data_IF_428330669716
#
_entry.id   IF_428330669716
#
_cell.length_a   1.000
_cell.length_b   1.000
_cell.length_c   1.000
_cell.angle_alpha   90.00
_cell.angle_beta   90.00
_cell.angle_gamma   90.00
#
_symmetry.space_group_name_H-M   'P 1'
#
loop_
_entity.id
_entity.type
_entity.pdbx_description
1 polymer ?
#
# COMPACT_ATOMS: atom_id res chain seq x y z
N UNK A 1 23.05 25.12 -28.91
CA UNK A 1 21.92 24.38 -27.70
C UNK A 1 23.37 23.74 -27.28
N UNK A 2 24.17 23.56 -27.03
CA UNK A 2 25.29 22.73 -26.56
C UNK A 2 25.54 23.15 -25.04
N UNK A 3 25.61 23.53 -24.21
CA UNK A 3 25.71 24.54 -22.87
C UNK A 3 25.21 23.49 -22.08
N UNK A 4 23.62 23.06 -22.45
CA UNK A 4 22.96 22.01 -21.37
C UNK A 4 23.75 20.94 -21.40
N UNK A 5 25.11 20.13 -21.99
CA UNK A 5 25.45 18.59 -21.83
C UNK A 5 26.74 19.67 -21.40
N UNK A 6 27.31 20.55 -21.37
CA UNK A 6 28.86 20.75 -21.05
C UNK A 6 28.09 21.07 -19.55
N UNK A 7 27.15 21.97 -19.12
CA UNK A 7 26.87 22.26 -17.49
C UNK A 7 26.85 21.08 -16.82
N UNK A 8 26.42 19.95 -17.44
CA UNK A 8 26.36 18.36 -16.94
C UNK A 8 27.19 18.14 -16.87
N UNK A 9 28.67 17.81 -17.20
CA UNK A 9 30.06 17.85 -17.43
C UNK A 9 30.56 18.05 -16.04
N UNK A 10 30.76 19.56 -15.79
CA UNK A 10 30.99 20.14 -15.08
C UNK A 10 30.47 19.90 -13.38
N UNK A 11 29.15 19.15 -13.11
CA UNK A 11 28.40 19.06 -11.76
C UNK A 11 29.01 17.80 -11.40
N UNK A 12 29.97 17.54 -10.56
CA UNK A 12 30.73 16.68 -9.63
C UNK A 12 29.37 15.20 -9.74
N UNK A 13 28.11 16.03 -8.76
CA UNK A 13 27.22 14.93 -8.69
C UNK A 13 26.49 14.22 -9.30
N UNK A 14 26.68 14.99 -10.59
CA UNK A 14 25.70 14.51 -11.94
C UNK A 14 26.43 13.40 -12.26
N UNK A 15 27.82 13.94 -12.18
CA UNK A 15 29.16 12.59 -12.84
C UNK A 15 28.84 11.63 -11.88
N UNK A 16 28.97 11.48 -10.71
CA UNK A 16 28.74 10.21 -10.02
C UNK A 16 27.37 9.25 -10.20
N UNK A 17 26.36 10.50 -10.50
CA UNK A 17 24.74 9.57 -10.58
C UNK A 17 25.19 8.69 -11.52
N UNK A 18 25.49 8.69 -12.79
CA UNK A 18 25.46 8.85 -14.16
C UNK A 18 26.69 7.90 -14.15
N UNK A 19 27.52 7.51 -13.17
CA UNK A 19 28.72 6.54 -12.74
C UNK A 19 28.22 5.21 -12.08
N UNK A 20 26.71 5.50 -11.39
CA UNK A 20 26.02 3.94 -10.57
C UNK A 20 24.66 3.68 -11.75
N UNK A 21 24.77 4.02 -12.86
CA UNK A 21 23.79 3.60 -13.80
C UNK A 21 24.44 2.32 -14.41
N UNK A 22 25.85 2.10 -14.89
CA UNK A 22 26.19 0.80 -14.98
C UNK A 22 25.95 -0.44 -13.63
N UNK A 23 25.63 -0.04 -12.54
CA UNK A 23 25.48 -0.69 -11.44
C UNK A 23 24.47 -0.80 -10.44
N UNK A 24 23.04 -0.24 -11.46
CA UNK A 24 21.71 -0.85 -11.24
C UNK A 24 21.10 -1.04 -12.26
N UNK A 25 22.06 -0.83 -13.74
CA UNK A 25 22.11 -2.17 -14.85
C UNK A 25 20.13 -1.60 -15.58
N UNK A 26 19.25 -2.82 -15.86
CA UNK A 26 18.21 -2.76 -16.30
C UNK A 26 17.62 -1.78 -15.42
N UNK A 27 17.29 -1.57 -14.42
CA UNK A 27 16.49 -0.79 -12.74
C UNK A 27 17.18 1.17 -13.38
N UNK A 28 17.93 1.10 -14.32
CA UNK A 28 18.62 2.67 -14.44
C UNK A 28 17.28 3.57 -15.07
N UNK A 29 16.68 3.37 -15.90
CA UNK A 29 15.80 3.61 -16.93
C UNK A 29 14.60 4.45 -15.65
N UNK A 30 14.08 3.17 -14.92
CA UNK A 30 13.31 3.23 -13.42
C UNK A 30 13.47 4.06 -12.88
N UNK A 31 14.94 3.99 -12.29
CA UNK A 31 15.60 4.60 -11.43
C UNK A 31 15.27 6.10 -11.73
N UNK A 32 15.48 7.00 -13.23
CA UNK A 32 14.99 8.59 -13.14
C UNK A 32 13.67 8.67 -13.17
N UNK A 33 12.86 7.81 -13.38
CA UNK A 33 11.73 8.14 -13.81
C UNK A 33 11.01 8.55 -12.14
N UNK A 34 11.60 7.21 -11.38
CA UNK A 34 11.75 7.59 -9.58
C UNK A 34 12.08 8.94 -8.89
N UNK A 35 13.27 9.48 -9.22
CA UNK A 35 13.90 10.21 -8.97
C UNK A 35 12.96 11.31 -9.29
N UNK A 36 12.43 11.03 -10.59
CA UNK A 36 10.94 12.46 -10.91
C UNK A 36 10.49 12.27 -9.70
N UNK A 37 9.74 11.62 -9.19
CA UNK A 37 8.72 11.73 -8.07
C UNK A 37 9.10 12.70 -6.68
N UNK A 38 10.55 12.53 -6.54
CA UNK A 38 10.95 13.71 -5.74
C UNK A 38 11.10 15.23 -5.82
N UNK A 39 11.21 15.49 -7.32
CA UNK A 39 10.90 17.24 -7.58
C UNK A 39 9.49 17.73 -7.43
N UNK A 40 9.85 18.99 -7.17
CA UNK A 40 8.67 19.90 -6.64
C UNK A 40 7.71 20.34 -8.11
N UNK A 41 7.14 20.29 -8.55
CA UNK A 41 6.50 21.10 -9.55
C UNK A 41 7.47 22.00 -10.37
N UNK A 42 7.71 23.06 -9.83
CA UNK A 42 8.40 24.21 -9.84
C UNK A 42 9.39 24.10 -10.66
N UNK A 43 10.47 23.40 -9.75
CA UNK A 43 11.71 22.96 -8.95
C UNK A 43 12.43 21.96 -9.76
N UNK A 44 13.18 22.04 -10.39
CA UNK A 44 14.67 20.64 -10.87
C UNK A 44 15.06 20.25 -9.69
N UNK A 45 15.00 18.90 -9.76
CA UNK A 45 15.85 18.43 -8.25
C UNK A 45 17.45 18.52 -8.62
N UNK A 46 17.89 19.17 -6.96
CA UNK A 46 19.39 19.06 -7.18
C UNK A 46 20.20 18.23 -7.66
N UNK A 47 21.23 18.11 -8.50
CA UNK A 47 22.10 15.94 -8.70
C UNK A 47 22.60 16.03 -7.55
N UNK A 48 23.08 16.83 -6.02
CA UNK A 48 24.08 16.23 -4.95
C UNK A 48 22.67 15.53 -4.43
N UNK A 49 21.15 15.97 -4.33
CA UNK A 49 20.51 15.20 -3.96
C UNK A 49 19.84 14.32 -4.88
N UNK A 50 19.62 14.06 -5.64
CA UNK A 50 19.50 13.13 -6.60
C UNK A 50 20.37 11.50 -6.48
N UNK A 51 21.92 12.07 -6.45
CA UNK A 51 22.79 11.25 -6.25
C UNK A 51 22.18 10.70 -4.85
N UNK A 52 22.06 11.38 -3.59
CA UNK A 52 21.81 10.59 -1.80
C UNK A 52 20.78 9.74 -2.36
N UNK A 53 19.61 10.09 -3.23
CA UNK A 53 18.90 9.44 -3.10
C UNK A 53 18.59 8.13 -4.12
N UNK A 54 19.37 8.06 -5.14
CA UNK A 54 20.14 6.87 -5.92
C UNK A 54 20.81 6.12 -5.31
N UNK A 55 21.53 6.37 -4.10
CA UNK A 55 22.74 6.10 -3.14
C UNK A 55 21.60 5.45 -2.06
N UNK A 56 20.40 5.99 -1.21
CA UNK A 56 19.56 4.97 -0.75
C UNK A 56 19.01 3.92 -1.78
N UNK A 57 18.71 4.08 -2.66
CA UNK A 57 18.22 2.74 -3.83
C UNK A 57 18.75 1.75 -3.88
N UNK A 58 20.38 1.71 -4.00
CA UNK A 58 20.80 1.04 -3.92
C UNK A 58 20.73 0.40 -2.94
N UNK A 59 21.46 0.77 -1.99
CA UNK A 59 21.34 0.79 -0.48
C UNK A 59 20.36 -0.62 0.01
N UNK A 60 19.09 0.10 -0.26
CA UNK A 60 17.57 -0.48 -0.18
C UNK A 60 17.26 -1.69 -0.87
N UNK A 61 18.12 -1.96 -1.93
CA UNK A 61 17.98 -3.50 -2.66
C UNK A 61 18.67 -4.42 -2.42
N UNK A 62 20.22 -3.86 -1.72
CA UNK A 62 21.20 -4.33 -1.15
C UNK A 62 20.76 -5.18 0.10
N UNK A 63 19.92 -4.18 0.84
CA UNK A 63 19.38 -4.21 2.11
C UNK A 63 18.47 -5.68 2.07
N UNK A 64 17.48 -5.52 0.73
CA UNK A 64 16.26 -6.68 0.95
C UNK A 64 16.54 -7.40 -0.15
N UNK A 65 18.23 -7.48 -0.51
CA UNK A 65 18.27 -8.82 -1.20
C UNK A 65 17.73 -8.62 -2.87
N UNK A 66 17.41 -7.61 -3.19
CA UNK A 66 16.45 -7.61 -4.26
C UNK A 66 16.90 -7.63 -5.55
N UNK A 67 16.76 -8.38 -6.55
CA UNK A 67 16.84 -8.60 -8.17
C UNK A 67 17.04 -6.88 -9.03
N UNK A 68 17.80 -6.88 -9.89
CA UNK A 68 17.36 -5.97 -10.68
C UNK A 68 16.37 -5.65 -11.41
N UNK A 69 15.67 -6.85 -11.64
CA UNK A 69 14.08 -7.01 -12.27
C UNK A 69 13.37 -6.71 -11.42
N UNK A 70 13.48 -6.82 -9.89
CA UNK A 70 12.47 -6.75 -9.12
C UNK A 70 12.42 -5.22 -8.49
N UNK A 71 13.82 -4.44 -8.77
CA UNK A 71 14.29 -3.59 -8.02
C UNK A 71 13.46 -2.19 -9.57
N UNK A 72 13.57 -2.78 -10.67
CA UNK A 72 12.92 -2.17 -11.77
C UNK A 72 11.29 -2.29 -11.89
N UNK A 73 10.77 -3.30 -11.52
CA UNK A 73 9.22 -3.48 -10.95
C UNK A 73 9.01 -2.50 -9.85
N UNK A 74 9.53 -2.72 -9.16
CA UNK A 74 9.10 -1.92 -7.75
C UNK A 74 9.00 -0.29 -8.05
N UNK A 75 10.25 0.03 -9.13
CA UNK A 75 9.83 1.83 -9.11
C UNK A 75 9.16 2.01 -9.92
N UNK A 76 9.13 1.05 -10.96
CA UNK A 76 8.08 1.20 -12.36
C UNK A 76 6.37 1.38 -11.80
N UNK A 77 5.98 0.27 -10.71
CA UNK A 77 4.85 0.17 -9.74
C UNK A 77 4.68 1.84 -9.35
N UNK A 78 5.91 1.85 -8.18
CA UNK A 78 5.67 3.17 -7.70
C UNK A 78 5.09 4.64 -8.32
N UNK A 79 6.27 4.54 -9.77
CA UNK A 79 5.84 5.85 -10.33
C UNK A 79 4.26 5.48 -11.06
N UNK A 80 3.89 4.36 -11.39
CA UNK A 80 2.64 4.45 -12.31
C UNK A 80 1.71 4.87 -11.14
N UNK A 81 1.48 4.04 -9.75
CA UNK A 81 0.87 4.47 -8.67
C UNK A 81 1.08 5.91 -8.25
N UNK A 82 1.66 6.59 -8.58
CA UNK A 82 1.69 8.42 -8.16
C UNK A 82 1.51 9.19 -9.42
N UNK A 83 1.50 8.67 -10.59
CA UNK A 83 1.13 9.21 -11.60
C UNK A 83 -0.06 10.30 -11.80
N UNK A 84 -1.23 9.72 -11.59
CA UNK A 84 -2.73 10.44 -10.68
C UNK A 84 -2.34 11.02 -9.84
N UNK A 85 -1.93 10.64 -8.96
CA UNK A 85 -1.86 11.51 -7.63
C UNK A 85 -1.14 13.10 -8.14
N UNK A 86 -0.12 13.22 -8.81
CA UNK A 86 0.70 13.71 -9.66
C UNK A 86 0.05 15.10 -10.49
N UNK A 87 -1.14 14.60 -11.03
CA UNK A 87 -1.72 15.36 -11.59
C UNK A 87 -2.68 16.35 -10.73
N UNK A 88 -3.03 15.51 -9.49
CA UNK A 88 -4.13 17.07 -8.44
C UNK A 88 -3.10 18.12 -8.33
N UNK A 89 -3.75 18.97 -7.60
CA UNK A 89 -3.68 20.24 -7.17
C UNK A 89 -2.97 20.79 -6.00
N UNK A 90 -2.74 19.28 -5.02
CA UNK A 90 -2.57 19.06 -3.77
C UNK A 90 -1.66 18.14 -3.62
N UNK A 91 -0.58 17.85 -4.83
CA UNK A 91 0.47 17.16 -4.88
C UNK A 91 1.66 17.19 -3.93
N UNK A 92 2.25 16.52 -3.18
CA UNK A 92 3.04 17.04 -2.12
C UNK A 92 5.03 15.76 -2.87
N UNK A 93 5.66 16.43 -3.40
CA UNK A 93 7.15 15.62 -3.14
C UNK A 93 7.27 14.34 -2.38
N UNK A 94 7.75 13.46 -2.49
CA UNK A 94 8.36 12.46 -1.60
C UNK A 94 9.55 13.00 -0.92
N UNK A 95 9.72 12.83 0.39
CA UNK A 95 10.92 12.77 1.17
C UNK A 95 11.95 11.76 1.33
N UNK A 96 11.06 10.43 1.36
CA UNK A 96 11.65 9.33 1.97
C UNK A 96 11.09 8.09 1.18
N UNK A 97 12.10 7.02 1.12
CA UNK A 97 12.00 5.86 0.48
C UNK A 97 11.09 4.66 0.85
N UNK A 98 10.16 5.15 1.81
CA UNK A 98 8.88 4.12 2.60
C UNK A 98 7.97 3.85 1.77
N UNK A 99 7.24 3.97 0.85
CA UNK A 99 6.70 3.54 -0.29
C UNK A 99 7.61 2.72 -0.91
N UNK A 100 8.30 3.12 -2.00
CA UNK A 100 9.74 2.11 -2.59
C UNK A 100 9.90 0.97 -1.72
N UNK A 101 10.31 0.88 -0.71
CA UNK A 101 10.51 -0.13 0.43
C UNK A 101 9.79 -1.04 0.70
N UNK A 102 8.42 -0.60 0.75
CA UNK A 102 7.01 -1.32 0.86
C UNK A 102 6.98 -2.32 -0.62
N UNK A 103 7.25 -1.25 -1.86
CA UNK A 103 6.59 -1.80 -2.76
C UNK A 103 7.62 -3.19 -3.03
N UNK A 104 8.71 -2.57 -2.69
CA UNK A 104 10.07 -3.99 -2.99
C UNK A 104 10.00 -5.07 -2.04
N UNK A 105 9.44 -5.24 -0.84
CA UNK A 105 9.04 -6.45 0.03
C UNK A 105 8.04 -6.88 -0.78
N UNK A 106 7.29 -6.40 -1.28
CA UNK A 106 5.50 -6.45 -1.74
C UNK A 106 6.41 -7.78 -3.31
N UNK A 107 7.37 -7.15 -3.92
CA UNK A 107 7.64 -7.27 -5.45
C UNK A 107 8.59 -8.75 -4.73
N UNK A 108 9.48 -8.71 -4.34
CA UNK A 108 10.34 -10.03 -3.92
C UNK A 108 9.51 -11.44 -2.80
N UNK A 109 8.42 -10.90 -2.22
CA UNK A 109 7.72 -12.04 -1.22
C UNK A 109 6.51 -12.78 -2.56
N UNK A 110 5.99 -11.96 -3.60
CA UNK A 110 5.05 -12.01 -4.82
C UNK A 110 6.47 -13.17 -5.56
N UNK A 111 7.37 -12.74 -6.28
CA UNK A 111 8.46 -13.25 -7.27
C UNK A 111 9.43 -14.76 -6.51
N UNK A 112 9.12 -14.80 -5.28
CA UNK A 112 9.64 -15.66 -4.43
C UNK A 112 8.46 -17.01 -4.25
N UNK A 113 7.18 -16.75 -4.94
CA UNK A 113 6.14 -18.03 -4.71
C UNK A 113 6.13 -18.63 -6.04
N UNK A 114 6.74 -18.27 -7.11
CA UNK A 114 6.76 -18.64 -8.51
C UNK A 114 7.99 -19.44 -8.87
N UNK A 115 7.63 -21.00 -8.72
CA UNK A 115 8.68 -22.37 -9.12
C UNK A 115 8.19 -21.66 -10.46
N UNK A 116 9.62 -21.77 -11.27
CA UNK A 116 9.75 -21.80 -12.55
C UNK A 116 9.43 -22.80 -13.33
N UNK A 117 8.24 -21.88 -14.30
CA UNK A 117 8.09 -23.02 -15.43
C UNK A 117 8.72 -22.26 -16.84
N UNK A 118 9.36 -22.94 -17.68
CA UNK A 118 10.23 -22.48 -18.92
C UNK A 118 8.55 -21.81 -20.11
N UNK A 119 9.32 -20.89 -20.97
CA UNK A 119 8.84 -21.10 -21.98
C UNK A 119 7.17 -21.59 -22.82
N UNK A 120 6.88 -20.43 -22.92
CA UNK A 120 6.03 -20.23 -24.91
C UNK A 120 5.43 -18.77 -25.01
N UNK A 121 6.13 -17.93 -26.24
CA UNK A 121 5.49 -17.15 -26.64
C UNK A 121 3.88 -16.70 -26.59
N UNK A 122 3.32 -15.16 -26.71
CA UNK A 122 2.66 -14.54 -27.38
C UNK A 122 1.27 -14.56 -26.92
N UNK A 123 0.12 -13.89 -27.31
CA UNK A 123 0.27 -12.70 -26.67
C UNK A 123 -1.56 -11.97 -26.46
N UNK A 124 -0.92 -10.67 -25.82
CA UNK A 124 -2.48 -10.03 -25.81
C UNK A 124 -3.79 -10.34 -24.94
N UNK A 125 -4.04 -10.14 -23.64
CA UNK A 125 -5.31 -9.71 -23.61
C UNK A 125 -5.83 -8.91 -22.39
N UNK A 126 -6.90 -7.76 -23.08
CA UNK A 126 -6.77 -6.46 -23.05
C UNK A 126 -7.80 -6.26 -21.73
N UNK A 127 -7.61 -5.02 -21.01
CA UNK A 127 -8.29 -4.17 -20.29
C UNK A 127 -9.36 -4.86 -19.45
N UNK A 128 -9.53 -5.82 -18.33
CA UNK A 128 -10.65 -5.09 -17.43
C UNK A 128 -10.38 -4.33 -16.08
N UNK A 129 -10.64 -3.33 -16.61
CA UNK A 129 -10.13 -1.79 -15.52
C UNK A 129 -10.54 -2.68 -14.28
N UNK A 130 -9.24 -2.37 -13.74
CA UNK A 130 -9.21 -2.98 -12.40
C UNK A 130 -9.60 -2.06 -11.18
N UNK A 131 -11.24 -2.22 -10.86
CA UNK A 131 -11.28 -1.72 -9.56
C UNK A 131 -10.35 -1.83 -8.70
N UNK A 132 -10.09 -1.14 -7.79
CA UNK A 132 -9.23 -0.16 -7.22
C UNK A 132 -8.85 -1.37 -5.87
N UNK A 133 -7.47 -1.62 -5.49
CA UNK A 133 -7.45 -2.59 -4.85
C UNK A 133 -8.62 -2.62 -3.23
N UNK A 134 -9.01 -1.24 -3.22
CA UNK A 134 -10.04 -1.25 -1.98
C UNK A 134 -11.28 -1.03 -2.55
N UNK A 135 -11.56 -1.23 -3.70
CA UNK A 135 -12.99 -1.41 -4.24
C UNK A 135 -13.03 -2.57 -4.20
N UNK A 136 -11.77 -3.66 -4.78
CA UNK A 136 -12.26 -5.46 -4.48
C UNK A 136 -11.69 -5.81 -3.04
N UNK A 137 -11.73 -4.81 -2.43
CA UNK A 137 -11.27 -5.45 -0.72
C UNK A 137 -13.05 -5.34 -0.11
N UNK A 138 -13.68 -4.01 -0.62
CA UNK A 138 -15.13 -4.13 -0.16
C UNK A 138 -15.91 -4.91 -0.24
N UNK A 139 -15.88 -5.70 -1.65
CA UNK A 139 -16.50 -6.60 -2.34
C UNK A 139 -15.75 -7.54 -1.98
N UNK A 140 -14.64 -8.18 -1.68
CA UNK A 140 -14.86 -8.97 -0.25
C UNK A 140 -15.13 -9.26 0.33
N UNK A 141 -14.85 -8.12 1.44
CA UNK A 141 -15.87 -7.90 2.55
C UNK A 141 -17.00 -8.26 2.52
N UNK A 142 -18.07 -7.29 1.72
CA UNK A 142 -19.38 -7.75 1.34
C UNK A 142 -19.62 -8.83 1.33
N UNK A 143 -18.89 -9.87 0.65
CA UNK A 143 -19.01 -11.73 0.26
C UNK A 143 -18.52 -12.28 1.20
N UNK A 144 -18.03 -12.18 2.42
CA UNK A 144 -17.58 -12.73 3.30
C UNK A 144 -18.32 -13.64 4.18
N UNK A 145 -18.00 -14.90 4.01
CA UNK A 145 -18.82 -15.90 4.70
C UNK A 145 -18.88 -16.31 6.00
N UNK A 146 -20.02 -16.35 6.62
CA UNK A 146 -19.79 -16.70 8.32
C UNK A 146 -19.49 -17.95 8.65
N UNK A 147 -18.70 -18.07 9.69
CA UNK A 147 -18.03 -19.04 10.22
C UNK A 147 -19.29 -20.20 10.66
N UNK A 148 -18.74 -21.30 10.96
CA UNK A 148 -20.15 -22.60 11.46
C UNK A 148 -20.58 -22.17 12.47
N UNK A 149 -19.67 -21.13 14.11
CA UNK A 149 -19.45 -20.38 15.30
C UNK A 149 -20.46 -19.64 15.22
N UNK A 150 -20.21 -18.83 14.55
CA UNK A 150 -20.55 -17.31 14.10
C UNK A 150 -21.87 -16.98 13.47
N UNK A 151 -22.96 -16.60 13.81
CA UNK A 151 -24.17 -16.05 13.03
C UNK A 151 -24.03 -14.72 12.19
N UNK A 152 -24.46 -15.31 11.13
CA UNK A 152 -24.69 -14.38 9.62
C UNK A 152 -24.58 -12.74 10.10
N UNK A 153 -25.37 -12.31 11.04
CA UNK A 153 -25.55 -10.92 11.27
C UNK A 153 -24.57 -10.56 11.72
N UNK A 154 -23.79 -11.06 12.94
CA UNK A 154 -22.51 -10.67 13.40
C UNK A 154 -20.99 -10.45 12.33
N UNK A 155 -21.06 -11.66 11.35
CA UNK A 155 -20.43 -11.29 10.41
C UNK A 155 -20.74 -10.47 9.20
N UNK A 156 -21.78 -10.26 8.91
CA UNK A 156 -22.36 -9.37 7.74
C UNK A 156 -21.56 -7.65 8.75
N UNK A 157 -22.40 -7.78 9.82
CA UNK A 157 -22.14 -6.62 10.57
C UNK A 157 -20.61 -5.79 10.75
N UNK A 158 -19.38 -6.95 11.29
CA UNK A 158 -18.48 -6.33 11.32
C UNK A 158 -17.49 -6.42 9.60
N UNK A 159 -17.64 -7.04 8.88
CA UNK A 159 -17.29 -6.99 7.60
C UNK A 159 -17.91 -5.67 7.12
N UNK A 160 -19.26 -5.35 7.44
CA UNK A 160 -19.53 -4.33 6.40
C UNK A 160 -18.97 -2.81 7.15
N UNK A 161 -18.78 -2.94 8.75
CA UNK A 161 -18.10 -1.97 9.59
C UNK A 161 -16.85 -1.92 8.57
N UNK A 162 -16.16 -2.79 8.72
CA UNK A 162 -14.62 -2.52 8.22
C UNK A 162 -14.74 -2.31 6.76
N UNK A 163 -15.67 -2.24 5.88
CA UNK A 163 -15.55 -1.65 4.54
C UNK A 163 -16.21 -0.54 4.41
N UNK A 164 -17.08 0.30 5.56
CA UNK A 164 -17.33 1.74 5.99
C UNK A 164 -15.73 2.08 5.93
N UNK A 165 -15.01 1.76 7.07
CA UNK A 165 -13.80 1.92 7.74
C UNK A 165 -13.09 2.20 6.36
N UNK A 166 -12.61 1.80 5.47
CA UNK A 166 -11.92 1.54 4.68
C UNK A 166 -11.88 3.25 3.41
N UNK A 167 -13.57 3.13 4.01
CA UNK A 167 -13.84 4.50 3.15
C UNK A 167 -13.23 5.91 3.84
N UNK A 168 -13.49 5.80 5.19
CA UNK A 168 -13.10 6.79 5.67
C UNK A 168 -11.93 7.31 5.94
N UNK A 169 -10.60 7.09 5.00
CA UNK A 169 -9.28 7.51 4.76
C UNK A 169 -8.44 7.65 6.31
N UNK A 170 -9.07 6.48 7.15
CA UNK A 170 -7.64 6.34 8.20
C UNK A 170 -6.39 6.69 8.39
N UNK A 171 -6.19 6.56 9.46
CA UNK A 171 -4.52 6.33 9.39
C UNK A 171 -4.45 4.81 9.51
N UNK A 172 -3.46 4.24 9.63
CA UNK A 172 -2.23 3.04 9.95
C UNK A 172 -3.71 2.03 9.52
N UNK A 173 -4.57 1.87 8.64
CA UNK A 173 -5.94 0.58 7.81
C UNK A 173 -4.97 -0.17 6.96
N UNK A 174 -5.12 -1.94 7.28
CA UNK A 174 -4.65 -2.86 6.78
C UNK A 174 -4.41 -2.52 5.43
N UNK A 175 -3.44 -3.45 4.67
CA UNK A 175 -3.72 -3.29 3.55
C UNK A 175 -4.53 -4.68 2.79
N UNK A 176 -5.38 -3.74 1.53
CA UNK A 176 -6.61 -4.42 0.94
C UNK A 176 -6.30 -5.65 0.99
N UNK A 177 -5.18 -6.47 0.46
CA UNK A 177 -5.11 -7.93 0.07
C UNK A 177 -5.24 -8.42 1.65
N UNK A 178 -4.79 -7.68 2.75
CA UNK A 178 -4.76 -8.29 4.09
C UNK A 178 -6.13 -8.67 4.77
N UNK A 179 -7.44 -7.57 3.89
CA UNK A 179 -8.57 -7.20 4.62
C UNK A 179 -9.00 -8.94 4.96
N UNK A 180 -9.02 -9.81 4.02
CA UNK A 180 -9.74 -11.12 4.18
C UNK A 180 -9.39 -11.90 5.94
N UNK A 181 -7.69 -11.92 5.93
CA UNK A 181 -7.37 -11.94 7.14
C UNK A 181 -7.54 -11.14 8.50
N UNK A 182 -7.34 -10.42 8.19
CA UNK A 182 -8.36 -8.80 9.64
C UNK A 182 -9.92 -9.16 9.82
N UNK A 183 -10.59 -9.63 8.54
CA UNK A 183 -12.11 -9.93 9.05
C UNK A 183 -12.32 -11.18 9.94
N UNK A 184 -11.52 -12.30 9.35
CA UNK A 184 -11.33 -13.32 10.17
C UNK A 184 -10.68 -13.59 11.60
N UNK A 185 -9.57 -12.61 11.93
CA UNK A 185 -9.32 -12.09 13.08
C UNK A 185 -10.30 -11.46 13.95
N UNK A 186 -10.83 -10.31 13.75
CA UNK A 186 -11.78 -9.99 14.26
C UNK A 186 -13.24 -10.11 14.54
N UNK A 187 -13.68 -11.38 13.61
CA UNK A 187 -14.45 -12.23 14.19
C UNK A 187 -14.19 -13.32 14.95
N UNK A 188 -12.96 -13.78 14.97
CA UNK A 188 -12.85 -14.61 16.53
C UNK A 188 -12.43 -14.48 17.98
N UNK A 189 -11.70 -13.00 17.43
CA UNK A 189 -11.54 -12.32 18.63
C UNK A 189 -12.55 -11.78 19.26
N UNK A 190 -13.69 -11.06 18.40
CA UNK A 190 -14.85 -10.13 19.64
C UNK A 190 -15.84 -11.19 19.91
N UNK A 191 -16.23 -12.15 19.04
CA UNK A 191 -17.39 -13.00 19.18
C UNK A 191 -17.43 -13.98 20.51
N UNK A 192 -16.61 -14.62 20.97
CA UNK A 192 -16.11 -15.17 22.31
C UNK A 192 -16.13 -13.69 23.41
N UNK A 193 -16.25 -12.71 22.98
CA UNK A 193 -16.04 -11.78 24.45
C UNK A 193 -16.99 -11.01 24.87
N UNK A 194 -18.36 -11.28 24.67
CA UNK A 194 -19.37 -10.56 24.87
C UNK A 194 -20.68 -11.53 23.93
N UNK A 195 -21.81 -11.55 24.82
CA UNK A 195 -23.19 -12.48 24.57
C UNK A 195 -23.85 -11.59 23.51
N UNK A 196 -23.29 -11.43 22.39
CA UNK A 196 -24.06 -10.60 21.09
C UNK A 196 -25.12 -11.98 20.92
N UNK A 197 -26.17 -11.29 20.63
CA UNK A 197 -27.37 -11.26 20.22
C UNK A 197 -28.18 -10.23 19.67
N UNK A 198 -28.87 -10.36 18.32
CA UNK A 198 -29.55 -9.90 17.43
C UNK A 198 -30.11 -8.70 18.06
N UNK A 199 -31.49 -9.54 19.03
CA UNK A 199 -32.58 -8.87 19.68
C UNK A 199 -32.08 -8.02 21.13
N UNK A 200 -30.75 -8.31 21.40
CA UNK A 200 -29.84 -7.96 22.97
C UNK A 200 -30.43 -6.38 22.49
N UNK A 201 -30.36 -5.72 23.95
CA UNK A 201 -30.37 -4.18 24.19
C UNK A 201 -28.99 -3.24 23.98
N UNK A 202 -27.74 -4.61 24.20
CA UNK A 202 -26.74 -3.96 24.43
C UNK A 202 -25.90 -4.37 24.01
N UNK A 203 -25.80 -5.79 23.41
CA UNK A 203 -24.42 -6.57 22.53
C UNK A 203 -25.74 -6.91 21.20
N UNK A 204 -25.83 -5.68 20.44
CA UNK A 204 -26.86 -6.14 19.39
C UNK A 204 -25.96 -5.25 17.91
N UNK A 205 -25.96 -6.30 16.99
CA UNK A 205 -25.57 -4.85 15.53
C UNK A 205 -25.40 -3.63 15.51
N UNK A 206 -26.49 -3.02 15.44
CA UNK A 206 -26.12 -1.87 15.43
C UNK A 206 -25.12 -0.93 16.84
N UNK A 207 -24.88 -1.92 17.84
CA UNK A 207 -23.98 -1.50 19.35
C UNK A 207 -22.84 -1.55 18.59
N UNK A 208 -22.80 -2.96 18.26
CA UNK A 208 -21.25 -2.94 17.56
C UNK A 208 -20.92 -2.52 16.45
N UNK A 209 -21.62 -1.75 15.55
CA UNK A 209 -21.25 -1.01 14.27
C UNK A 209 -20.96 0.13 15.20
N UNK A 210 -21.62 1.31 15.78
CA UNK A 210 -21.60 2.18 16.22
C UNK A 210 -20.08 1.94 16.88
N UNK A 211 -20.27 1.65 17.60
CA UNK A 211 -18.85 1.09 18.54
C UNK A 211 -17.14 1.64 17.76
N UNK A 212 -17.59 0.60 16.34
CA UNK A 212 -16.53 0.08 15.32
C UNK A 212 -16.50 1.60 14.77
N UNK A 213 -17.22 2.46 14.54
CA UNK A 213 -17.43 3.95 14.05
C UNK A 213 -16.66 4.81 14.73
N UNK A 214 -17.11 4.68 16.16
CA UNK A 214 -17.22 5.59 17.43
C UNK A 214 -15.85 5.91 17.14
N UNK A 215 -15.07 4.93 17.49
CA UNK A 215 -13.89 4.52 17.74
C UNK A 215 -12.59 4.95 16.65
N UNK A 216 -13.03 4.89 15.48
CA UNK A 216 -12.66 4.90 14.00
C UNK A 216 -12.16 6.48 14.03
N UNK A 217 -13.88 7.09 14.57
CA UNK A 217 -13.85 8.51 14.24
C UNK A 217 -12.98 9.57 15.02
N UNK A 218 -13.16 9.03 16.64
CA UNK A 218 -12.36 9.83 17.56
C UNK A 218 -11.00 9.92 18.11
N UNK A 219 -10.49 8.68 17.02
CA UNK A 219 -8.77 8.63 16.96
C UNK A 219 -8.39 8.74 15.63
N UNK A 220 -8.68 8.79 14.49
CA UNK A 220 -8.85 8.91 13.13
C UNK A 220 -7.67 7.85 12.53
N UNK A 221 -7.82 6.77 13.21
CA UNK A 221 -6.95 5.36 13.01
C UNK A 221 -7.89 4.18 12.85
N UNK A 222 -7.36 2.82 12.07
CA UNK A 222 -7.68 2.40 12.22
C UNK A 222 -7.89 1.76 13.53
N UNK A 223 -9.31 1.06 14.00
CA UNK A 223 -9.84 0.82 15.10
C UNK A 223 -8.92 -0.30 15.50
N UNK A 224 -8.43 -0.09 17.16
CA UNK A 224 -8.09 -1.75 17.81
C UNK A 224 -8.76 -2.57 18.52
N UNK A 225 -9.63 -3.88 18.52
CA UNK A 225 -10.45 -4.57 19.03
C UNK A 225 -10.72 -4.59 20.76
N UNK A 226 -9.68 -4.31 21.54
CA UNK A 226 -9.79 -4.03 22.31
C UNK A 226 -10.71 -2.41 22.99
N UNK A 227 -10.38 -1.45 22.21
CA UNK A 227 -10.83 -0.22 22.41
C UNK A 227 -12.20 -0.40 22.14
N UNK A 228 -13.00 -1.01 20.57
CA UNK A 228 -13.81 -1.43 20.46
C UNK A 228 -14.96 -1.66 21.67
N UNK A 229 -14.43 -3.13 22.43
CA UNK A 229 -15.19 -3.37 23.50
C UNK A 229 -14.76 -2.68 24.24
N UNK A 230 -14.36 -1.55 24.85
CA UNK A 230 -14.02 -0.43 25.74
C UNK A 230 -15.57 0.62 25.89
N UNK A 231 -15.93 0.61 24.74
CA UNK A 231 -17.25 1.20 24.11
C UNK A 231 -18.32 0.77 24.22
N UNK A 232 -18.32 -1.11 24.84
CA UNK A 232 -19.28 -1.92 24.60
C UNK A 232 -19.21 -2.35 25.93
N UNK A 233 -20.45 -1.93 26.86
CA UNK A 233 -20.21 -2.63 27.91
C UNK A 233 -20.19 -4.11 28.45
N UNK A 234 -19.53 -4.40 29.50
CA UNK A 234 -19.72 -5.38 29.87
C UNK A 234 -20.57 -5.83 30.58
N UNK A 235 -21.09 -7.24 30.36
CA UNK A 235 -22.42 -7.93 31.24
C UNK A 235 -22.04 -8.42 32.88
#
# INVERSE_FOLDING_TARGET
MSHALEDLTEDASGRELFGKMPVIGQAAAHLVAYLGLFKPRRQALRWSRALVLADDVIQLSQQLRATEQQLAAAMSETVEAMRDKRQQPNWQPFTKHNYLRKVLEGVITNSAAQPATDSALTPVQSSNKPLSKTAAAIEMLKGCPSPEQIPEWFTRTVCGSMAELLLMGLESVPAADTMELVAGRWLNELWPKRDWAEQSHMHNPKRLHDAIIAEAESNGRWPSLRAILGYIPKV
#
